data_IF_961764775195
#
_entry.id   IF_961764775195
#
_cell.length_a   1.000
_cell.length_b   1.000
_cell.length_c   1.000
_cell.angle_alpha   90.00
_cell.angle_beta   90.00
_cell.angle_gamma   90.00
#
_symmetry.space_group_name_H-M   'P 1'
#
loop_
_entity.id
_entity.type
_entity.pdbx_description
1 polymer ?
#
# COMPACT_ATOMS: atom_id res chain seq x y z
N UNK A 1 3.40 -26.81 -13.44
CA UNK A 1 4.52 -26.60 -13.47
C UNK A 1 4.72 -25.28 -14.69
N UNK A 2 3.71 -25.07 -15.38
CA UNK A 2 3.42 -24.43 -16.52
C UNK A 2 2.73 -23.40 -16.16
N UNK A 3 1.44 -23.87 -15.16
CA UNK A 3 0.86 -23.08 -14.17
C UNK A 3 0.85 -22.12 -13.84
N UNK A 4 2.29 -22.17 -12.92
CA UNK A 4 3.54 -21.63 -12.12
C UNK A 4 3.74 -20.30 -12.43
N UNK A 5 4.22 -20.04 -13.89
CA UNK A 5 4.98 -19.34 -14.57
C UNK A 5 4.25 -17.84 -14.39
N UNK A 6 2.98 -17.74 -14.18
CA UNK A 6 2.33 -16.71 -13.98
C UNK A 6 1.97 -16.19 -12.14
N UNK A 7 2.79 -16.72 -11.71
CA UNK A 7 3.15 -16.62 -9.80
C UNK A 7 4.76 -15.70 -9.40
N UNK A 8 5.49 -16.02 -10.98
CA UNK A 8 6.60 -15.11 -10.49
C UNK A 8 6.15 -13.86 -10.59
N UNK A 9 6.33 -13.15 -9.03
CA UNK A 9 5.97 -11.80 -9.53
C UNK A 9 7.22 -10.92 -10.12
N UNK A 10 7.48 -10.14 -11.04
CA UNK A 10 8.25 -9.05 -11.75
C UNK A 10 7.89 -8.14 -10.63
N UNK A 11 9.03 -7.53 -10.79
CA UNK A 11 9.19 -6.08 -9.76
C UNK A 11 8.93 -4.99 -10.77
N UNK A 12 8.05 -4.14 -10.21
CA UNK A 12 7.13 -2.76 -10.23
C UNK A 12 7.44 -1.74 -10.10
N UNK A 13 7.80 -1.15 -11.11
CA UNK A 13 8.45 0.50 -10.82
C UNK A 13 7.51 1.50 -10.48
N UNK A 14 5.57 0.83 -10.31
CA UNK A 14 4.97 1.69 -9.91
C UNK A 14 4.78 2.13 -8.86
N UNK A 15 4.00 2.78 -8.04
CA UNK A 15 4.71 3.73 -6.69
C UNK A 15 3.56 2.60 -6.13
N UNK A 16 3.85 1.85 -4.59
CA UNK A 16 3.07 1.67 -3.66
C UNK A 16 3.06 2.31 -1.96
N UNK A 17 1.91 2.45 -1.90
CA UNK A 17 2.16 2.55 -0.51
C UNK A 17 1.22 1.44 0.64
N UNK A 18 1.63 1.41 1.37
CA UNK A 18 1.64 0.47 2.34
C UNK A 18 0.77 0.97 3.89
N UNK A 19 -0.08 0.50 4.08
CA UNK A 19 -0.63 1.16 5.68
C UNK A 19 -0.85 -0.61 6.46
N UNK A 20 -0.39 -0.03 7.55
CA UNK A 20 -0.07 -1.83 8.61
C UNK A 20 -1.42 -1.40 9.76
N UNK A 21 -1.77 -2.40 9.78
CA UNK A 21 -3.06 -2.55 10.50
C UNK A 21 -2.57 -3.99 11.84
N UNK A 22 -2.98 -3.63 13.01
CA UNK A 22 -2.39 -4.66 13.93
C UNK A 22 -3.65 -5.71 13.83
N UNK A 23 -4.63 -5.89 13.21
CA UNK A 23 -5.78 -7.00 13.32
C UNK A 23 -5.81 -7.24 11.55
N UNK A 24 -5.08 -7.67 10.82
CA UNK A 24 -4.80 -7.70 9.25
C UNK A 24 -4.99 -9.62 9.36
N UNK A 25 -5.38 -9.91 8.58
CA UNK A 25 -5.20 -11.22 8.38
C UNK A 25 -3.73 -12.07 7.73
N UNK A 26 -3.63 -11.09 7.07
CA UNK A 26 -1.81 -11.35 6.61
C UNK A 26 -1.30 -10.09 6.61
N UNK A 27 -0.07 -10.18 8.17
CA UNK A 27 0.76 -9.82 8.41
C UNK A 27 1.95 -10.22 7.67
N UNK A 28 2.39 -9.83 6.27
CA UNK A 28 3.58 -9.90 6.34
C UNK A 28 4.86 -9.46 6.98
N UNK A 29 5.91 -9.60 7.19
CA UNK A 29 7.18 -8.89 7.64
C UNK A 29 7.26 -7.27 6.73
N UNK A 30 7.56 -6.17 8.34
CA UNK A 30 7.59 -5.41 7.46
C UNK A 30 8.62 -5.13 6.52
N UNK A 31 9.36 -5.62 6.58
CA UNK A 31 10.61 -5.23 5.63
C UNK A 31 10.23 -6.46 4.28
N UNK A 32 9.62 -6.85 3.87
CA UNK A 32 8.75 -7.30 2.40
C UNK A 32 7.83 -6.19 1.91
N UNK A 33 7.39 -5.26 2.59
CA UNK A 33 6.97 -3.83 2.01
C UNK A 33 8.00 -3.81 0.84
N UNK A 34 7.54 -3.83 -0.45
CA UNK A 34 8.21 -3.22 -1.51
C UNK A 34 9.49 -4.21 -2.24
N UNK A 35 9.41 -5.55 -1.69
CA UNK A 35 10.40 -6.84 -2.45
C UNK A 35 9.84 -6.65 -4.21
N UNK A 36 8.43 -6.71 -4.16
CA UNK A 36 7.81 -6.77 -5.68
C UNK A 36 7.29 -5.49 -6.01
N UNK A 37 7.70 -4.19 -6.04
CA UNK A 37 7.05 -3.21 -6.39
C UNK A 37 7.77 -1.64 -5.17
N UNK A 38 8.02 -0.53 -6.35
CA UNK A 38 8.55 0.57 -5.43
C UNK A 38 7.80 1.44 -4.18
N UNK A 39 8.09 0.86 -3.23
CA UNK A 39 7.63 1.65 -2.05
C UNK A 39 7.80 2.80 -1.94
N UNK A 40 6.85 3.92 -1.61
CA UNK A 40 7.36 5.23 -1.42
C UNK A 40 6.06 5.58 0.04
N UNK A 41 5.63 5.05 0.26
CA UNK A 41 4.93 5.93 1.27
C UNK A 41 4.69 4.04 2.50
N UNK A 42 4.73 4.40 3.50
CA UNK A 42 4.35 3.02 4.73
C UNK A 42 4.19 4.00 6.49
N UNK A 43 2.93 3.07 7.03
CA UNK A 43 2.49 3.65 8.14
C UNK A 43 2.16 2.70 8.94
N UNK A 44 2.58 2.71 10.33
CA UNK A 44 1.68 1.93 11.03
C UNK A 44 0.90 2.20 11.85
N UNK A 45 -0.23 1.25 12.40
CA UNK A 45 -1.36 1.74 12.90
C UNK A 45 -1.61 1.23 14.37
N UNK A 46 -1.94 1.67 15.53
CA UNK A 46 -2.21 0.96 16.48
C UNK A 46 -3.50 0.14 16.98
N UNK A 47 -4.46 0.51 16.27
CA UNK A 47 -6.11 0.15 15.80
C UNK A 47 -6.57 -0.63 14.89
N UNK A 48 -7.50 -1.08 14.25
CA UNK A 48 -8.09 -1.54 13.26
C UNK A 48 -7.56 -3.08 12.50
N UNK A 49 -8.17 -3.25 11.46
CA UNK A 49 -7.72 -4.86 10.70
C UNK A 49 -8.06 -4.97 9.24
N UNK A 50 -8.84 -5.66 8.91
CA UNK A 50 -8.92 -6.48 8.04
C UNK A 50 -9.44 -5.33 6.71
N UNK A 51 -10.82 -4.98 8.13
CA UNK A 51 -12.13 -3.82 6.81
C UNK A 51 -11.23 -2.40 7.67
N UNK A 52 -10.17 -2.03 8.04
CA UNK A 52 -9.66 -0.47 8.14
C UNK A 52 -10.13 0.34 7.95
N UNK A 53 -11.28 0.40 6.44
CA UNK A 53 -11.93 1.43 6.14
C UNK A 53 -13.20 1.28 7.11
N UNK A 54 -13.60 0.57 7.57
CA UNK A 54 -15.15 0.48 8.44
C UNK A 54 -14.64 0.43 9.98
N UNK A 55 -13.49 -0.03 10.73
CA UNK A 55 -13.26 -0.60 11.72
C UNK A 55 -12.89 0.01 13.00
N UNK A 56 -12.20 1.37 11.94
CA UNK A 56 -11.84 2.53 12.51
C UNK A 56 -12.59 3.71 12.11
N UNK A 57 -12.27 5.37 12.78
CA UNK A 57 -12.74 5.78 12.72
C UNK A 57 -12.22 6.34 10.66
N UNK A 58 -13.12 6.38 9.81
CA UNK A 58 -12.61 6.32 8.61
C UNK A 58 -11.74 7.36 7.81
N UNK A 59 -11.33 8.40 9.10
CA UNK A 59 -10.40 9.70 8.43
C UNK A 59 -9.04 9.38 8.96
N UNK A 60 -8.86 7.88 9.40
CA UNK A 60 -7.67 7.44 10.07
C UNK A 60 -6.94 6.98 8.66
N UNK A 61 -7.60 5.73 7.41
CA UNK A 61 -7.71 5.36 6.58
C UNK A 61 -7.46 6.67 5.34
N UNK A 62 -8.34 7.19 5.26
CA UNK A 62 -8.53 8.37 4.84
C UNK A 62 -7.50 9.26 4.35
N UNK A 63 -6.62 9.56 5.86
CA UNK A 63 -5.61 10.43 5.57
C UNK A 63 -4.53 9.46 5.21
N UNK A 64 -4.30 8.32 5.57
CA UNK A 64 -2.95 7.90 4.82
C UNK A 64 -2.87 7.85 3.09
N UNK A 65 -4.53 8.09 2.76
CA UNK A 65 -4.60 7.50 1.05
C UNK A 65 -4.20 9.34 0.71
N UNK A 66 -4.38 10.51 1.50
CA UNK A 66 -3.75 11.49 1.23
C UNK A 66 -3.13 11.66 0.97
N UNK A 67 -1.82 11.36 2.23
CA UNK A 67 -0.45 11.45 3.17
C UNK A 67 0.40 10.55 1.29
N UNK A 68 -0.41 9.45 1.03
CA UNK A 68 0.35 8.77 0.08
C UNK A 68 0.11 9.67 -1.79
N UNK A 69 -1.16 10.39 -1.57
CA UNK A 69 -1.48 11.30 -3.13
C UNK A 69 -0.70 12.46 -2.83
N UNK A 70 -0.23 12.95 -1.75
CA UNK A 70 0.60 13.94 -1.90
C UNK A 70 2.07 13.58 -1.82
N UNK A 71 2.28 12.41 -1.69
CA UNK A 71 3.80 11.65 -2.05
C UNK A 71 3.71 11.44 -3.89
N UNK A 72 2.54 10.89 -4.68
CA UNK A 72 2.73 10.48 -6.19
C UNK A 72 2.40 11.73 -7.27
N UNK A 73 1.65 12.15 -6.56
CA UNK A 73 1.35 13.42 -7.51
C UNK A 73 2.50 14.29 -8.54
N UNK A 74 3.28 14.54 -7.36
CA UNK A 74 4.60 15.24 -8.20
C UNK A 74 5.49 14.06 -8.75
N UNK A 75 5.12 13.00 -8.85
CA UNK A 75 6.50 11.98 -9.02
C UNK A 75 5.78 11.90 -10.14
N UNK A 76 4.33 11.57 -10.59
CA UNK A 76 3.80 10.97 -11.73
C UNK A 76 2.72 11.91 -12.35
N UNK A 77 3.52 12.34 -13.42
CA UNK A 77 3.17 13.30 -14.52
C UNK A 77 1.56 12.76 -15.07
N UNK A 78 1.32 11.87 -15.24
CA UNK A 78 0.43 11.25 -15.53
C UNK A 78 -0.84 11.01 -15.33
N UNK A 79 -1.10 11.46 -14.05
CA UNK A 79 -1.85 11.85 -12.49
C UNK A 79 -2.38 13.05 -12.74
N UNK A 80 -1.41 14.11 -13.10
CA UNK A 80 -2.05 15.20 -13.35
C UNK A 80 -3.01 15.55 -14.03
N UNK A 81 -3.85 16.11 -13.35
CA UNK A 81 -4.92 17.13 -14.35
C UNK A 81 -4.27 17.96 -15.45
N UNK A 82 -4.80 18.04 -16.74
CA UNK A 82 -4.22 18.74 -17.84
C UNK A 82 -4.54 20.21 -17.43
#
# INVERSE_FOLDING_TARGET
MAEMNNLTSVWSPTPLGFSWFPKEIGSPPAEWSGINQKLVYTKEHTKGGHFAAWEVRPELLLGDIRDFAEVVLPQEHRLRAP
#
